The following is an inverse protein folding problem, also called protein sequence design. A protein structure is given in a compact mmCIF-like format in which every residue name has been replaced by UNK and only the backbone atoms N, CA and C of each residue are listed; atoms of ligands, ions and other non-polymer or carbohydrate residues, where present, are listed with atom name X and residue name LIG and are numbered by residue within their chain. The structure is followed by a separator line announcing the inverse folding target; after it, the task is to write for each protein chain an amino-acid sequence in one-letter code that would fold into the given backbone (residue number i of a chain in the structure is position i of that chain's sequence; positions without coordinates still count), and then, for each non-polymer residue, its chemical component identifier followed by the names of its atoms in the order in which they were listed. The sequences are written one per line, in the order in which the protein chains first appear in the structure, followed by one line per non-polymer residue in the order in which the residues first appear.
data_IF_679047025019
#
_entry.id   IF_679047025019
#
_cell.length_a   1.000
_cell.length_b   1.000
_cell.length_c   1.000
_cell.angle_alpha   90.00
_cell.angle_beta   90.00
_cell.angle_gamma   90.00
#
_symmetry.space_group_name_H-M   'P 1'
#
loop_
_entity.id
_entity.type
_entity.pdbx_description
1 polymer ?
#
# COMPACT_ATOMS: atom_id res chain seq x y z
N UNK A 1 5.39 -19.46 3.24
CA UNK A 1 4.07 -19.80 2.16
C UNK A 1 2.55 -19.76 2.66
N UNK A 2 2.20 -19.52 3.52
CA UNK A 2 1.06 -19.39 3.85
C UNK A 2 0.15 -17.64 3.82
N UNK A 3 1.65 -16.61 3.74
CA UNK A 3 1.15 -15.38 3.45
C UNK A 3 0.90 -14.99 1.94
N UNK A 4 1.91 -16.00 1.19
CA UNK A 4 1.58 -15.97 -0.31
C UNK A 4 0.34 -16.07 -0.48
N UNK A 5 -0.11 -18.03 -0.23
CA UNK A 5 -1.29 -18.65 -0.54
C UNK A 5 -2.51 -17.46 -0.35
N UNK A 6 -2.28 -16.92 0.76
CA UNK A 6 -3.36 -15.93 1.23
C UNK A 6 -3.39 -15.01 0.21
N UNK A 7 -2.15 -14.32 -0.51
CA UNK A 7 -2.35 -13.03 -1.52
C UNK A 7 -3.14 -13.45 -2.47
N UNK A 8 -2.92 -14.89 -3.60
CA UNK A 8 -3.43 -15.46 -4.65
C UNK A 8 -4.43 -15.65 -4.33
N UNK A 9 -4.92 -15.96 -3.08
CA UNK A 9 -6.48 -16.49 -2.59
C UNK A 9 -6.88 -14.81 -2.78
N UNK A 10 -6.57 -14.09 -2.40
CA UNK A 10 -7.57 -13.21 -2.21
C UNK A 10 -7.86 -12.54 -3.83
N UNK A 11 -6.93 -12.56 -4.67
CA UNK A 11 -6.86 -11.89 -5.96
C UNK A 11 -7.70 -12.78 -6.62
N UNK A 12 -7.72 -14.17 -6.10
CA UNK A 12 -9.03 -15.28 -7.39
C UNK A 12 -10.43 -15.09 -6.42
N UNK A 13 -10.55 -14.65 -5.69
CA UNK A 13 -11.96 -14.14 -4.67
C UNK A 13 -12.32 -13.22 -5.19
N UNK A 14 -11.25 -12.40 -5.76
CA UNK A 14 -12.16 -10.75 -6.12
C UNK A 14 -12.11 -11.08 -7.71
N UNK A 15 -11.93 -12.12 -8.42
CA UNK A 15 -12.81 -12.96 -9.83
C UNK A 15 -13.92 -13.97 -9.90
N UNK A 16 -14.36 -14.30 -8.49
CA UNK A 16 -15.46 -15.21 -8.92
C UNK A 16 -16.46 -14.06 -8.22
N UNK A 17 -17.77 -15.29 -8.63
CA UNK A 17 -18.85 -14.13 -8.12
C UNK A 17 -18.84 -14.28 -6.57
N UNK A 18 -20.03 -13.01 -6.17
CA UNK A 18 -20.16 -12.90 -5.01
C UNK A 18 -20.47 -14.31 -3.78
N UNK A 19 -21.88 -15.00 -4.87
CA UNK A 19 -22.37 -16.12 -4.11
C UNK A 19 -21.40 -17.19 -3.92
N UNK A 20 -19.84 -16.97 -4.31
CA UNK A 20 -19.33 -18.22 -4.05
C UNK A 20 -18.89 -18.59 -2.84
N UNK A 21 -19.58 -19.94 -2.03
CA UNK A 21 -18.90 -19.87 -0.39
C UNK A 21 -17.24 -19.61 -0.25
N UNK A 22 -17.24 -19.24 0.64
CA UNK A 22 -16.14 -18.34 1.00
C UNK A 22 -15.51 -20.08 1.95
N UNK A 23 -14.78 -21.08 0.84
CA UNK A 23 -14.22 -22.09 1.57
C UNK A 23 -13.11 -22.78 0.96
N UNK A 24 -12.58 -23.67 1.26
CA UNK A 24 -10.79 -24.30 0.92
C UNK A 24 -11.46 -24.85 -0.43
N UNK A 25 -12.63 -25.59 -0.95
CA UNK A 25 -13.22 -25.80 -2.06
C UNK A 25 -12.99 -25.33 -3.07
N UNK A 26 -13.11 -23.74 -3.05
CA UNK A 26 -12.91 -22.68 -4.10
C UNK A 26 -11.28 -22.40 -4.45
N UNK A 27 -10.61 -22.83 -3.70
CA UNK A 27 -9.21 -23.04 -3.69
C UNK A 27 -8.52 -24.60 -4.02
N UNK A 28 -9.17 -25.30 -4.56
CA UNK A 28 -8.90 -26.93 -4.77
C UNK A 28 -8.23 -26.89 -6.27
N UNK A 29 -8.82 -26.11 -7.11
CA UNK A 29 -8.28 -25.86 -8.68
C UNK A 29 -6.83 -24.88 -9.09
N UNK A 30 -6.35 -24.59 -7.61
CA UNK A 30 -5.52 -23.82 -7.42
C UNK A 30 -3.96 -24.42 -7.08
N UNK A 31 -2.93 -24.80 -7.82
CA UNK A 31 -1.70 -25.27 -7.25
C UNK A 31 -0.60 -23.98 -7.42
N UNK A 32 -0.03 -23.69 -5.77
CA UNK A 32 0.79 -22.93 -5.49
C UNK A 32 2.32 -23.57 -5.02
N UNK A 33 3.06 -23.66 -6.44
CA UNK A 33 4.38 -24.23 -5.90
C UNK A 33 5.35 -22.75 -6.38
N UNK A 34 6.19 -22.51 -4.90
CA UNK A 34 7.41 -21.59 -4.67
C UNK A 34 8.26 -22.40 -4.13
N UNK A 35 9.67 -22.55 -4.83
CA UNK A 35 10.84 -22.65 -4.38
C UNK A 35 11.08 -22.29 -2.80
N UNK A 36 11.63 -23.70 -1.91
CA UNK A 36 11.95 -23.04 -0.54
C UNK A 36 13.43 -22.12 -0.23
N UNK A 37 13.35 -21.58 0.67
CA UNK A 37 14.29 -20.37 0.87
C UNK A 37 14.15 -18.78 0.01
N UNK A 38 13.40 -19.01 -1.02
CA UNK A 38 13.18 -17.78 -1.24
C UNK A 38 11.93 -16.59 -0.63
N UNK A 39 11.65 -15.87 -1.31
CA UNK A 39 11.07 -14.57 -0.56
C UNK A 39 9.79 -14.93 0.13
N UNK A 40 9.05 -15.03 -1.14
CA UNK A 40 7.82 -15.55 -0.87
C UNK A 40 7.64 -17.16 0.02
N UNK A 41 8.52 -17.82 0.37
CA UNK A 41 8.48 -19.41 0.48
C UNK A 41 9.26 -19.32 1.85
N UNK A 42 9.92 -18.10 2.48
CA UNK A 42 11.25 -18.21 3.70
C UNK A 42 11.09 -19.49 4.38
N UNK A 43 12.37 -19.79 4.75
CA UNK A 43 12.74 -20.89 5.62
C UNK A 43 12.95 -20.40 7.12
N UNK A 44 12.46 -20.78 8.19
CA UNK A 44 12.56 -20.91 9.45
C UNK A 44 14.48 -20.84 9.77
N UNK A 45 15.12 -19.93 10.76
CA UNK A 45 14.49 -18.44 10.96
C UNK A 45 14.37 -17.58 10.15
N UNK A 46 13.35 -16.89 10.02
CA UNK A 46 13.37 -15.69 8.90
C UNK A 46 12.57 -14.49 9.56
N UNK A 47 12.78 -12.98 9.59
CA UNK A 47 11.73 -12.14 9.99
C UNK A 47 10.71 -12.07 8.99
N UNK A 48 9.74 -12.44 9.12
CA UNK A 48 8.65 -12.73 8.27
C UNK A 48 7.28 -11.20 8.40
N UNK A 49 7.31 -10.58 9.33
CA UNK A 49 6.66 -9.37 9.64
C UNK A 49 6.25 -8.55 8.50
N UNK A 50 7.19 -7.67 7.94
CA UNK A 50 7.50 -7.40 6.98
C UNK A 50 6.91 -8.13 5.68
N UNK A 51 6.79 -9.23 5.05
CA UNK A 51 6.02 -10.52 4.61
C UNK A 51 4.91 -10.42 4.64
N UNK A 52 3.70 -10.01 5.57
CA UNK A 52 2.53 -9.93 5.68
C UNK A 52 2.28 -9.00 5.22
N UNK A 53 2.82 -7.63 5.63
CA UNK A 53 2.42 -6.19 5.01
C UNK A 53 2.89 -5.39 4.16
N UNK A 54 3.99 -5.69 3.37
CA UNK A 54 4.29 -5.29 2.09
C UNK A 54 4.40 -6.49 1.18
N UNK A 55 5.26 -7.73 1.06
CA UNK A 55 4.45 -8.61 -0.15
C UNK A 55 3.70 -9.02 -0.05
N UNK A 56 2.75 -8.92 1.37
CA UNK A 56 1.03 -9.48 0.71
C UNK A 56 0.25 -8.52 -0.54
N UNK A 57 0.77 -7.10 -0.28
CA UNK A 57 0.30 -6.45 -1.16
C UNK A 57 0.91 -6.67 -2.61
N UNK A 58 2.42 -7.28 -2.62
CA UNK A 58 3.22 -7.23 -3.84
C UNK A 58 2.87 -7.92 -4.52
N UNK A 59 2.58 -9.12 -4.01
CA UNK A 59 2.08 -10.35 -4.35
C UNK A 59 0.67 -10.14 -5.25
N UNK A 60 -0.42 -9.47 -4.47
CA UNK A 60 -1.86 -9.11 -5.37
C UNK A 60 -1.21 -8.72 -6.95
N UNK A 61 -0.07 -7.51 -6.61
CA UNK A 61 -0.22 -6.40 -7.59
C UNK A 61 0.31 -7.06 -8.61
N UNK A 62 1.33 -8.19 -8.58
CA UNK A 62 2.17 -8.75 -9.61
C UNK A 62 1.26 -10.12 -10.42
N UNK A 63 0.01 -10.46 -9.52
CA UNK A 63 -0.92 -11.93 -9.91
C UNK A 63 -2.11 -11.06 -10.55
N UNK A 64 -2.05 -9.70 -10.54
CA UNK A 64 -3.92 -8.73 -10.86
C UNK A 64 -2.72 -8.52 -12.57
N UNK A 65 -1.78 -8.44 -11.92
CA UNK A 65 -0.75 -7.42 -13.92
C UNK A 65 -0.68 -8.93 -14.54
N UNK A 66 -0.51 -10.09 -14.13
CA UNK A 66 -0.38 -11.60 -14.73
C UNK A 66 -1.64 -11.69 -15.62
N UNK A 67 -2.60 -11.45 -14.52
CA UNK A 67 -4.21 -11.87 -14.66
C UNK A 67 -4.65 -10.55 -16.31
N UNK A 68 -4.00 -9.73 -16.27
CA UNK A 68 -4.75 -8.45 -17.19
C UNK A 68 -3.90 -8.74 -18.64
N UNK A 69 -3.36 -9.56 -18.59
CA UNK A 69 -3.04 -9.95 -20.07
C UNK A 69 -4.06 -11.01 -20.66
N UNK A 70 -4.51 -11.33 -19.75
CA UNK A 70 -6.05 -12.33 -20.45
C UNK A 70 -7.18 -12.47 -20.12
N UNK A 71 -7.39 -10.95 -19.05
CA UNK A 71 -8.65 -10.33 -18.13
C UNK A 71 -8.47 -9.07 -18.43
N UNK A 72 -8.21 -8.48 -19.31
CA UNK A 72 -8.26 -6.96 -19.03
C UNK A 72 -9.23 -6.22 -18.77
N UNK A 73 -10.60 -6.77 -19.45
CA UNK A 73 -11.36 -6.05 -18.69
C UNK A 73 -12.57 -6.61 -17.35
N UNK A 74 -11.23 -7.19 -16.59
CA UNK A 74 -11.58 -7.44 -15.24
C UNK A 74 -10.39 -7.10 -14.17
N UNK A 75 -9.27 -6.82 -14.85
CA UNK A 75 -8.98 -6.28 -13.56
C UNK A 75 -8.10 -4.81 -13.70
N UNK A 76 -7.99 -4.26 -12.54
CA UNK A 76 -8.13 -2.80 -12.52
C UNK A 76 -6.71 -2.54 -12.43
N UNK A 77 -6.51 -1.13 -12.96
CA UNK A 77 -4.63 -0.32 -12.76
C UNK A 77 -4.55 -1.48 -11.59
N UNK A 78 -3.07 -0.51 -11.55
CA UNK A 78 -2.60 -0.98 -9.58
C UNK A 78 -2.96 0.11 -9.20
N UNK A 79 -3.17 -0.37 -7.63
CA UNK A 79 -3.34 0.50 -6.85
C UNK A 79 -2.14 1.15 -5.80
N UNK A 80 -2.45 1.65 -4.95
CA UNK A 80 -0.98 1.92 -3.83
C UNK A 80 0.40 0.82 -3.96
N UNK A 81 -0.27 -0.24 -4.06
CA UNK A 81 0.73 -1.48 -3.48
C UNK A 81 1.49 -1.40 -2.34
N UNK A 82 1.19 -0.77 -1.43
CA UNK A 82 1.90 -0.80 -0.28
C UNK A 82 1.29 -0.97 0.50
N UNK A 83 1.22 -1.06 2.01
CA UNK A 83 0.53 -0.38 3.36
C UNK A 83 0.72 0.73 3.92
N UNK A 84 2.25 1.38 3.51
CA UNK A 84 2.91 2.44 3.74
C UNK A 84 3.06 2.72 5.64
N UNK A 85 3.62 1.24 6.09
CA UNK A 85 3.78 0.73 7.22
C UNK A 85 4.81 2.32 7.90
N UNK A 86 4.53 2.95 9.13
CA UNK A 86 5.11 3.67 10.17
C UNK A 86 5.32 3.19 11.54
N UNK A 87 6.50 2.86 12.03
CA UNK A 87 6.60 2.48 13.48
C UNK A 87 7.61 3.85 14.13
N UNK A 88 7.08 4.09 15.27
CA UNK A 88 7.50 5.35 15.91
C UNK A 88 7.42 5.06 17.26
N UNK A 89 8.47 5.34 18.07
CA UNK A 89 8.84 5.30 19.99
C UNK A 89 9.78 5.42 20.05
N UNK A 90 9.74 5.49 21.51
CA UNK A 90 10.49 5.46 22.25
C UNK A 90 10.89 4.71 23.51
N UNK A 91 11.49 4.86 24.86
CA UNK A 91 11.75 3.43 25.85
C UNK A 91 10.26 3.36 26.22
N UNK A 92 9.77 4.57 26.42
CA UNK A 92 8.60 5.02 27.24
C UNK A 92 6.85 4.61 26.48
N UNK A 93 6.97 4.59 24.87
CA UNK A 93 5.88 4.12 24.04
C UNK A 93 6.48 3.74 22.62
N UNK A 94 5.30 3.38 22.18
CA UNK A 94 5.20 2.64 20.95
C UNK A 94 3.99 2.85 20.05
N UNK A 95 4.16 3.37 19.27
CA UNK A 95 2.80 3.43 18.01
C UNK A 95 3.55 2.93 16.67
N UNK A 96 2.22 2.42 15.75
CA UNK A 96 2.68 1.51 14.53
C UNK A 96 1.35 2.01 13.84
N UNK A 97 1.34 2.12 12.47
CA UNK A 97 0.09 2.75 11.77
C UNK A 97 0.53 2.52 10.34
N UNK A 98 -0.23 2.11 9.37
CA UNK A 98 -0.65 1.55 8.02
C UNK A 98 -1.18 3.09 7.57
N UNK A 99 -0.93 3.49 6.35
CA UNK A 99 -1.65 4.60 6.18
C UNK A 99 -2.27 3.98 4.14
N UNK A 100 -3.18 4.63 4.33
CA UNK A 100 -4.09 4.72 2.84
C UNK A 100 -3.80 5.55 1.97
N UNK A 101 -3.57 5.10 0.69
CA UNK A 101 -3.43 5.41 -0.85
C UNK A 101 -4.48 5.46 -1.52
N UNK A 102 -3.91 5.71 -3.14
CA UNK A 102 -5.12 5.63 -4.40
C UNK A 102 -4.91 4.22 -4.50
N UNK A 103 -6.25 4.09 -4.96
CA UNK A 103 -6.65 2.57 -5.60
C UNK A 103 -6.55 2.82 -6.84
N UNK A 104 -6.32 1.93 -8.02
CA UNK A 104 -6.06 1.56 -9.37
C UNK A 104 -7.83 2.23 -10.24
N UNK A 105 -7.71 2.78 -11.04
CA UNK A 105 -8.95 2.73 -12.01
C UNK A 105 -9.26 1.09 -11.90
N UNK A 106 -10.92 0.97 -12.36
CA UNK A 106 -11.29 -0.29 -13.34
C UNK A 106 -11.68 0.44 -14.32
N UNK A 107 -12.16 -0.85 -15.12
CA UNK A 107 -12.62 -0.35 -16.79
C UNK A 107 -13.76 -0.05 -17.05
N UNK A 108 -14.50 0.41 -15.74
CA UNK A 108 -15.62 1.10 -15.48
C UNK A 108 -15.55 1.85 -14.86
N UNK A 109 -14.90 2.61 -13.79
CA UNK A 109 -15.04 3.43 -12.94
C UNK A 109 -13.49 4.06 -12.30
N UNK A 110 -13.70 5.05 -12.02
CA UNK A 110 -12.38 5.77 -11.13
C UNK A 110 -12.24 4.99 -9.73
N UNK A 111 -10.98 5.10 -9.75
CA UNK A 111 -9.94 4.42 -8.72
C UNK A 111 -10.48 5.70 -7.14
N UNK A 112 -10.91 4.70 -6.27
CA UNK A 112 -11.07 5.64 -4.78
C UNK A 112 -9.85 6.27 -4.09
N UNK A 113 -10.03 7.11 -3.63
CA UNK A 113 -8.58 8.28 -3.26
C UNK A 113 -8.64 7.97 -1.79
N UNK A 114 -7.30 8.01 -1.01
CA UNK A 114 -6.79 7.76 0.02
C UNK A 114 -7.86 7.08 1.14
N UNK A 115 -7.98 5.33 0.47
CA UNK A 115 -7.97 4.25 1.04
C UNK A 115 -7.59 2.83 1.27
N UNK A 116 -7.40 2.25 2.03
CA UNK A 116 -7.07 0.82 2.18
C UNK A 116 -7.03 -0.14 0.90
N UNK A 117 -6.60 -0.66 0.28
CA UNK A 117 -6.29 -1.55 -0.72
C UNK A 117 -6.13 -3.40 -0.74
N UNK A 118 -6.72 -3.75 -1.00
CA UNK A 118 -6.14 -5.24 -1.15
C UNK A 118 -5.71 -5.88 0.48
N UNK A 119 -4.64 -6.49 0.55
CA UNK A 119 -4.50 -7.32 1.90
C UNK A 119 -4.31 -6.43 3.18
N UNK A 120 -5.27 -4.41 2.58
CA UNK A 120 -4.96 -4.12 4.19
C UNK A 120 -6.66 -3.84 4.47
N UNK A 121 -6.83 -3.46 5.33
CA UNK A 121 -8.29 -2.69 6.06
C UNK A 121 -8.36 -2.32 7.29
N UNK A 122 -7.73 -1.26 7.27
CA UNK A 122 -7.43 -0.22 8.80
C UNK A 122 -8.12 0.75 8.55
N UNK A 123 -8.40 1.53 9.65
CA UNK A 123 -8.58 2.95 9.64
C UNK A 123 -7.47 4.02 10.73
N UNK A 124 -6.86 4.82 10.03
CA UNK A 124 -5.90 5.88 10.47
C UNK A 124 -6.23 6.02 11.82
N UNK A 125 -5.45 6.17 12.74
CA UNK A 125 -6.03 7.00 14.12
C UNK A 125 -5.98 8.49 14.19
N UNK A 126 -7.33 8.99 14.75
CA UNK A 126 -8.09 10.43 14.39
C UNK A 126 -6.79 11.20 15.17
N UNK A 127 -6.31 12.23 15.05
CA UNK A 127 -5.26 13.13 15.36
C UNK A 127 -5.13 13.33 16.34
N UNK A 128 -6.69 13.49 17.19
CA UNK A 128 -6.49 14.03 18.48
C UNK A 128 -6.26 12.91 19.62
N UNK A 129 -6.50 11.63 19.46
CA UNK A 129 -6.79 10.51 19.86
C UNK A 129 -4.85 9.98 19.77
N UNK A 130 -4.10 10.48 18.65
CA UNK A 130 -2.81 9.97 18.35
C UNK A 130 -1.95 11.36 19.44
N UNK A 131 -2.13 12.69 19.42
CA UNK A 131 -1.97 13.89 19.93
C UNK A 131 -1.89 13.62 21.49
N UNK A 132 -3.09 13.12 21.96
CA UNK A 132 -3.20 12.89 23.05
C UNK A 132 -2.44 11.98 24.07
N UNK A 133 -1.68 10.94 22.97
CA UNK A 133 -1.49 9.61 23.74
C UNK A 133 0.14 9.51 23.76
N UNK A 134 0.67 10.24 22.80
CA UNK A 134 2.05 10.33 22.04
C UNK A 134 2.74 11.54 22.15
N UNK A 135 4.03 11.59 22.01
CA UNK A 135 4.61 13.05 22.08
C UNK A 135 4.72 13.21 20.12
N UNK A 136 3.67 13.75 19.78
CA UNK A 136 3.29 14.02 18.06
C UNK A 136 2.43 14.81 18.27
N UNK A 137 2.67 15.43 17.03
CA UNK A 137 1.52 16.46 16.59
C UNK A 137 1.17 15.90 15.05
N UNK A 138 -0.01 15.93 14.78
CA UNK A 138 -0.26 15.80 13.52
C UNK A 138 -0.36 17.19 12.42
N UNK A 139 0.46 17.56 12.01
CA UNK A 139 0.60 19.02 10.93
C UNK A 139 -0.28 19.34 10.07
N UNK A 140 -0.35 18.11 9.45
CA UNK A 140 -1.10 17.63 7.80
C UNK A 140 -1.83 15.95 8.14
N UNK A 141 -3.14 15.88 7.40
CA UNK A 141 -3.42 14.86 6.88
C UNK A 141 -4.55 15.16 5.75
N UNK A 142 -4.15 15.15 4.58
CA UNK A 142 -4.93 15.62 3.48
C UNK A 142 -4.77 14.44 2.40
N UNK A 143 -6.13 14.16 1.68
CA UNK A 143 -5.63 13.88 0.29
C UNK A 143 -4.80 14.76 -0.48
N UNK A 144 -3.66 13.78 -1.66
CA UNK A 144 -2.64 13.92 -1.95
C UNK A 144 -2.78 14.19 -3.78
N UNK A 145 -3.78 15.85 -4.09
CA UNK A 145 -4.47 15.53 -5.05
C UNK A 145 -3.33 16.05 -6.03
N UNK A 146 -4.11 14.98 -7.45
CA UNK A 146 -3.38 14.98 -8.40
C UNK A 146 -2.53 13.88 -8.50
N UNK A 147 -2.37 13.20 -7.42
CA UNK A 147 -1.54 11.72 -6.97
C UNK A 147 -1.88 10.73 -8.06
N UNK A 148 -3.15 10.15 -8.24
CA UNK A 148 -3.92 9.47 -9.31
C UNK A 148 -3.49 9.01 -11.15
N UNK A 149 -3.17 8.19 -11.16
CA UNK A 149 -2.61 8.43 -12.80
C UNK A 149 -4.21 8.51 -13.98
N UNK A 150 -3.99 9.45 -14.63
CA UNK A 150 -5.29 10.13 -15.76
C UNK A 150 -4.96 8.70 -17.11
N UNK A 151 -6.77 8.60 -17.29
CA UNK A 151 -6.75 7.60 -18.02
C UNK A 151 -8.71 7.88 -18.66
N UNK A 152 -9.15 7.33 -19.63
CA UNK A 152 -10.02 7.44 -19.14
C UNK A 152 -11.30 7.18 -18.14
N UNK A 153 -10.82 6.43 -17.03
CA UNK A 153 -10.84 6.49 -15.46
C UNK A 153 -9.60 6.57 -15.14
N UNK A 154 -10.06 7.61 -13.88
CA UNK A 154 -8.68 7.86 -13.53
C UNK A 154 -8.38 7.16 -12.35
N UNK A 155 -6.85 7.21 -11.54
CA UNK A 155 -6.82 6.48 -10.50
C UNK A 155 -6.78 7.13 -8.97
N UNK A 156 -6.92 6.58 -8.18
CA UNK A 156 -7.31 7.53 -7.02
C UNK A 156 -6.21 8.18 -6.31
N UNK A 157 -6.01 9.30 -5.58
CA UNK A 157 -5.47 10.27 -5.57
C UNK A 157 -4.40 8.84 -3.47
N UNK A 158 -3.60 9.73 -3.62
CA UNK A 158 -2.99 9.11 -2.15
C UNK A 158 -3.26 10.29 -1.19
N UNK A 159 -2.46 9.97 -0.20
CA UNK A 159 -2.49 11.38 1.35
C UNK A 159 -1.17 11.50 1.49
N UNK A 160 -1.86 12.42 2.12
CA UNK A 160 -0.27 13.30 2.70
C UNK A 160 -0.83 12.91 4.24
N UNK A 161 0.50 12.80 5.16
CA UNK A 161 0.41 12.46 6.80
C UNK A 161 2.07 13.29 7.38
N UNK A 162 1.34 13.93 8.01
CA UNK A 162 2.75 14.85 8.49
C UNK A 162 2.98 14.72 9.95
N UNK A 163 4.04 14.37 10.62
CA UNK A 163 3.82 14.37 12.06
C UNK A 163 5.21 15.48 12.72
N UNK A 164 4.88 16.04 13.71
CA UNK A 164 5.71 16.50 14.33
C UNK A 164 6.26 16.30 15.36
N UNK A 165 7.27 15.91 15.52
CA UNK A 165 7.47 14.87 16.97
C UNK A 165 7.84 15.92 18.04
N UNK A 166 7.29 15.90 18.99
CA UNK A 166 7.44 16.97 20.55
C UNK A 166 8.48 16.15 21.47
N UNK A 167 9.32 15.57 21.50
CA UNK A 167 10.28 14.33 22.05
C UNK A 167 10.99 13.84 20.86
N UNK A 168 12.27 13.20 21.39
CA UNK A 168 13.07 12.17 20.63
C UNK A 168 12.66 11.12 20.31
N UNK A 169 12.65 10.29 18.98
CA UNK A 169 11.60 9.08 18.67
C UNK A 169 12.24 8.56 18.08
N UNK A 170 12.92 7.01 17.87
CA UNK A 170 13.09 6.15 16.77
C UNK A 170 11.86 5.70 15.28
N UNK A 171 12.37 5.92 14.55
CA UNK A 171 11.09 5.95 13.70
C UNK A 171 11.78 5.15 12.54
N UNK A 172 10.84 3.87 12.16
CA UNK A 172 11.08 3.07 11.32
C UNK A 172 9.34 3.21 10.26
N UNK A 173 10.58 3.37 9.13
CA UNK A 173 9.44 2.98 7.55
C UNK A 173 9.70 1.87 7.45
N UNK A 174 8.50 0.78 6.91
CA UNK A 174 8.79 -0.12 5.75
C UNK A 174 7.66 0.49 4.83
N UNK A 175 8.33 0.87 3.21
CA UNK A 175 7.30 1.24 2.32
C UNK A 175 7.43 0.73 1.00
N UNK A 176 6.92 0.78 -0.17
CA UNK A 176 7.15 0.29 -1.13
C UNK A 176 6.15 0.98 -1.97
N UNK A 177 6.69 1.21 -3.47
CA UNK A 177 6.42 2.11 -4.14
C UNK A 177 6.84 3.45 -4.19
N UNK A 178 8.28 3.56 -4.10
CA UNK A 178 9.33 4.75 -4.05
C UNK A 178 9.92 4.85 -5.29
N UNK A 179 10.50 3.54 -5.94
CA UNK A 179 11.11 3.75 -7.13
C UNK A 179 10.07 3.48 -8.45
N UNK A 180 9.18 2.15 -8.57
CA UNK A 180 8.72 2.11 -9.00
C UNK A 180 6.67 2.67 -9.06
N UNK A 181 6.37 3.39 -9.96
CA UNK A 181 4.83 3.49 -9.89
C UNK A 181 4.16 2.68 -9.65
N UNK A 182 2.61 2.69 -9.14
CA UNK A 182 1.55 2.14 -9.79
C UNK A 182 1.57 2.24 -10.93
N UNK A 183 1.23 1.13 -11.68
CA UNK A 183 1.06 1.12 -13.03
C UNK A 183 -0.30 1.28 -13.37
N UNK A 184 -0.84 2.18 -15.10
CA UNK A 184 -1.71 2.04 -15.70
C UNK A 184 -1.93 0.94 -16.00
N UNK A 185 -3.01 0.82 -16.76
CA UNK A 185 -3.75 -0.37 -17.77
C UNK A 185 -4.21 0.45 -18.87
N UNK A 186 -4.49 -0.56 -19.85
CA UNK A 186 -5.48 -0.20 -21.02
C UNK A 186 -4.61 1.23 -21.53
N UNK A 187 -4.13 1.93 -21.59
CA UNK A 187 -3.18 2.89 -22.17
C UNK A 187 -3.89 4.46 -21.20
N UNK A 188 -3.78 3.40 -20.02
CA UNK A 188 -3.73 4.89 -18.45
C UNK A 188 -2.77 5.25 -18.18
N UNK A 189 -2.44 6.01 -17.85
CA UNK A 189 -1.31 6.06 -17.03
C UNK A 189 -0.90 5.73 -15.67
N UNK A 190 0.56 5.63 -15.59
CA UNK A 190 0.78 5.41 -14.05
C UNK A 190 0.25 6.86 -12.87
N UNK A 191 0.08 6.00 -11.59
CA UNK A 191 -0.25 6.85 -10.53
C UNK A 191 0.68 7.57 -10.21
N UNK A 192 1.57 8.53 -9.45
CA UNK A 192 2.54 8.97 -8.99
C UNK A 192 3.15 7.83 -7.52
N UNK A 193 4.44 7.56 -7.47
CA UNK A 193 5.20 6.94 -6.36
C UNK A 193 4.81 8.23 -5.15
N UNK A 194 4.81 7.17 -3.97
CA UNK A 194 5.04 7.83 -2.80
C UNK A 194 6.57 8.47 -2.30
N UNK A 195 6.57 8.70 -1.71
CA UNK A 195 7.44 9.63 -1.24
C UNK A 195 7.60 9.71 0.58
N UNK A 196 8.93 9.69 1.15
CA UNK A 196 8.85 9.67 2.57
C UNK A 196 10.00 10.95 2.89
N UNK A 197 9.71 12.11 3.56
CA UNK A 197 10.41 13.33 3.96
C UNK A 197 10.79 13.40 5.25
N UNK A 198 12.57 13.93 5.62
CA UNK A 198 12.44 14.21 7.14
C UNK A 198 12.61 15.52 7.08
N UNK A 199 12.25 16.71 7.50
CA UNK A 199 12.30 18.10 7.19
C UNK A 199 12.45 18.27 5.95
N UNK A 200 11.56 17.70 4.72
CA UNK A 200 11.77 17.93 3.72
C UNK A 200 13.32 17.36 2.90
N UNK A 201 13.71 16.66 3.49
CA UNK A 201 14.77 15.33 2.79
C UNK A 201 14.14 14.38 2.97
N UNK A 202 14.58 13.97 1.13
CA UNK A 202 14.07 12.71 1.50
C UNK A 202 14.80 11.32 2.05
N UNK A 203 14.19 10.40 2.50
CA UNK A 203 14.27 9.38 3.01
C UNK A 203 14.14 7.91 2.03
N UNK A 204 14.89 7.07 2.53
CA UNK A 204 14.77 5.29 1.66
C UNK A 204 13.09 4.95 1.80
N UNK A 205 12.78 3.91 1.10
CA UNK A 205 11.65 3.23 1.26
C UNK A 205 11.31 2.41 2.57
N UNK A 206 12.29 1.86 3.15
CA UNK A 206 13.25 1.09 4.11
C UNK A 206 14.04 1.52 5.02
N UNK A 207 13.69 1.84 5.90
CA UNK A 207 14.97 2.80 7.17
C UNK A 207 14.56 2.71 8.75
N UNK A 208 15.41 3.00 9.48
CA UNK A 208 14.65 2.79 11.07
C UNK A 208 15.74 4.13 11.52
N UNK A 209 15.29 5.08 11.71
CA UNK A 209 16.36 6.61 12.24
C UNK A 209 15.60 7.39 13.43
N UNK A 210 16.70 7.96 13.69
CA UNK A 210 16.43 8.86 15.10
C UNK A 210 15.87 10.10 14.61
N UNK A 211 15.10 10.52 15.29
CA UNK A 211 14.46 11.89 15.32
C UNK A 211 13.98 13.07 16.60
N UNK A 212 14.54 13.77 16.24
CA UNK A 212 14.88 14.87 17.50
C UNK A 212 13.05 15.44 17.63
N UNK A 213 13.06 16.66 18.83
CA UNK A 213 11.82 17.23 18.99
C UNK A 213 12.06 18.55 18.08
N UNK A 214 11.12 18.59 17.14
CA UNK A 214 10.82 19.52 16.12
C UNK A 214 10.82 19.32 14.88
N UNK A 215 11.40 18.11 14.81
CA UNK A 215 11.31 17.50 13.24
C UNK A 215 10.03 17.13 12.79
N UNK A 216 9.94 17.01 11.58
CA UNK A 216 8.57 16.65 10.95
C UNK A 216 8.99 15.55 9.57
N UNK A 217 8.42 14.63 9.92
CA UNK A 217 8.19 13.60 8.89
C UNK A 217 6.87 13.78 8.05
N UNK A 218 6.96 13.80 7.11
CA UNK A 218 5.82 13.78 5.78
C UNK A 218 6.08 12.63 5.24
N UNK A 219 4.79 11.90 5.36
CA UNK A 219 4.75 10.56 3.90
C UNK A 219 3.48 11.31 3.29
N UNK A 220 4.87 10.95 1.99
CA UNK A 220 3.34 10.72 0.65
C UNK A 220 3.12 9.72 0.10
N UNK A 221 1.82 8.73 0.31
CA UNK A 221 1.43 7.64 -0.14
C UNK A 221 1.06 7.95 -1.77
N UNK A 222 1.27 6.36 -2.40
CA UNK A 222 1.00 6.18 -4.20
C UNK A 222 -0.49 7.10 -4.15
N UNK A 223 -0.09 7.38 -5.57
CA UNK A 223 -1.66 7.38 -6.03
C UNK A 223 -2.18 6.03 -6.92
N UNK A 224 -2.90 5.39 -7.26
CA UNK A 224 -3.29 4.47 -8.29
C UNK A 224 -3.30 4.31 -9.56
N UNK A 225 -2.68 3.51 -10.20
CA UNK A 225 -2.69 3.68 -12.08
C UNK A 225 -4.43 3.88 -12.58
N UNK A 226 -4.04 5.00 -13.53
CA UNK A 226 -5.13 5.29 -14.32
C UNK A 226 -5.59 3.72 -15.23
N UNK A 227 -7.15 3.94 -16.05
CA UNK A 227 -7.61 2.81 -16.80
C UNK A 227 -8.10 3.62 -18.21
N UNK A 228 -7.84 2.61 -19.45
CA UNK A 228 -8.02 3.35 -20.70
C UNK A 228 -7.27 4.71 -21.34
N UNK A 229 -7.63 4.63 -22.19
CA UNK A 229 -6.90 6.19 -23.20
C UNK A 229 -7.93 7.15 -22.94
N UNK A 230 -7.46 8.68 -22.48
CA UNK A 230 -7.90 9.43 -21.95
C UNK A 230 -8.38 9.61 -23.20
N UNK A 231 -9.82 9.58 -24.44
CA UNK A 231 -10.71 10.48 -24.98
C UNK A 231 -9.49 12.12 -25.77
N UNK A 232 -9.02 12.37 -26.80
CA UNK A 232 -9.08 13.56 -26.85
C UNK A 232 -10.38 14.87 -26.86
#
# INVERSE_FOLDING_TARGET
LSVTAAAVYYVLRCLLPDETPNCAGALELLELAAPEGCLVNALSPAATAAGNVETSQRIVDVVLRALAEVLPQRIPAASQGTMNNVGMGSADWSYYETLAGGCGAAPDSDGRSAVHSHMTNTLNTPAEVLEAHFPVRITRYARRRGSGGNGRWRGGDGLEREFEFLAPAEVTLITERRVHAPWGLDGGNDGSRGENLLDGQPLPAKITVEVQAGQRLLIRTPGGGGFGTSGL
#
